data_IF_522680431167
#
_entry.id   IF_522680431167
#
_cell.length_a   1.000
_cell.length_b   1.000
_cell.length_c   1.000
_cell.angle_alpha   90.00
_cell.angle_beta   90.00
_cell.angle_gamma   90.00
#
_symmetry.space_group_name_H-M   'P 1'
#
loop_
_entity.id
_entity.type
_entity.pdbx_description
1 polymer ?
#
# COMPACT_ATOMS: atom_id res chain seq x y z
N UNK A 1 14.30 15.12 -23.34
CA UNK A 1 13.55 14.06 -23.48
C UNK A 1 11.73 15.13 -23.72
N UNK A 2 11.07 14.84 -24.49
CA UNK A 2 10.24 15.33 -24.56
C UNK A 2 9.06 15.50 -23.95
N UNK A 3 8.31 16.07 -22.63
CA UNK A 3 7.72 15.43 -21.42
C UNK A 3 6.51 15.57 -21.71
N UNK A 4 5.86 16.17 -23.03
CA UNK A 4 4.25 16.11 -23.66
C UNK A 4 4.19 14.09 -24.08
N UNK A 5 5.53 14.01 -24.43
CA UNK A 5 5.54 13.11 -25.15
C UNK A 5 4.84 11.37 -24.13
N UNK A 6 5.81 11.97 -22.81
CA UNK A 6 5.59 11.30 -21.86
C UNK A 6 4.30 11.36 -20.97
N UNK A 7 3.87 12.84 -21.17
CA UNK A 7 2.50 12.65 -20.21
C UNK A 7 1.29 12.02 -21.64
N UNK A 8 1.40 12.03 -22.46
CA UNK A 8 0.80 11.17 -24.02
C UNK A 8 0.55 9.95 -23.61
N UNK A 9 1.71 9.59 -22.99
CA UNK A 9 2.16 7.92 -22.38
C UNK A 9 1.73 7.70 -21.10
N UNK A 10 0.42 8.56 -20.32
CA UNK A 10 0.59 8.30 -18.76
C UNK A 10 1.08 8.74 -17.85
N UNK A 11 2.76 8.92 -18.28
CA UNK A 11 3.75 9.23 -17.06
C UNK A 11 3.70 10.27 -16.44
N UNK A 12 2.61 10.51 -15.11
CA UNK A 12 3.06 11.57 -14.35
C UNK A 12 4.39 12.37 -13.99
N UNK A 13 4.37 13.29 -14.36
CA UNK A 13 5.49 14.41 -14.58
C UNK A 13 5.67 15.55 -13.52
N UNK A 14 4.44 15.41 -13.05
CA UNK A 14 4.21 16.85 -11.89
C UNK A 14 4.07 16.09 -10.36
N UNK A 15 5.01 16.84 -9.49
CA UNK A 15 5.32 16.03 -8.43
C UNK A 15 4.68 16.88 -7.44
N UNK A 16 3.25 16.55 -6.56
CA UNK A 16 2.50 17.43 -5.97
C UNK A 16 3.34 17.49 -4.93
N UNK A 17 2.97 18.16 -3.73
CA UNK A 17 3.14 18.74 -2.46
C UNK A 17 3.00 18.21 -1.55
N UNK A 18 3.33 17.15 -0.84
CA UNK A 18 3.29 16.27 0.36
C UNK A 18 2.69 17.25 1.33
N UNK A 19 1.37 16.64 1.55
CA UNK A 19 0.22 17.09 2.98
C UNK A 19 1.29 16.59 4.42
N UNK A 20 0.36 17.59 5.07
CA UNK A 20 0.95 17.47 6.76
C UNK A 20 0.60 16.62 7.30
N UNK A 21 -0.71 15.54 6.97
CA UNK A 21 -1.03 14.51 7.19
C UNK A 21 -0.26 13.35 6.89
N UNK A 22 0.49 13.27 5.86
CA UNK A 22 1.12 12.74 5.20
C UNK A 22 2.48 12.76 5.70
N UNK A 23 3.09 13.72 6.24
CA UNK A 23 4.26 14.20 6.79
C UNK A 23 3.95 13.39 8.04
N UNK A 24 3.16 13.67 8.89
CA UNK A 24 2.89 13.28 9.80
C UNK A 24 3.18 11.69 10.05
N UNK A 25 2.09 10.74 9.16
CA UNK A 25 2.42 9.61 9.35
C UNK A 25 3.57 8.85 8.66
N UNK A 26 4.34 9.86 7.74
CA UNK A 26 5.68 9.17 7.50
C UNK A 26 6.22 9.34 8.55
N UNK A 27 6.54 10.38 9.26
CA UNK A 27 7.44 10.49 10.62
C UNK A 27 6.88 9.27 11.69
N UNK A 28 5.52 9.36 12.01
CA UNK A 28 5.49 8.07 13.14
C UNK A 28 5.70 6.74 12.45
N UNK A 29 5.95 6.18 11.06
CA UNK A 29 6.33 5.06 10.68
C UNK A 29 7.83 5.11 10.71
N UNK A 30 8.49 6.15 10.62
CA UNK A 30 9.98 6.13 11.01
C UNK A 30 10.32 5.97 12.32
N UNK A 31 9.46 6.57 13.69
CA UNK A 31 9.89 6.80 14.66
C UNK A 31 9.37 5.03 14.93
N UNK A 32 8.60 4.54 14.64
CA UNK A 32 8.10 3.24 14.87
C UNK A 32 9.26 1.88 14.24
N UNK A 33 10.13 2.71 13.20
CA UNK A 33 10.87 1.40 12.67
C UNK A 33 10.10 0.71 11.35
N UNK A 34 9.27 0.85 10.92
CA UNK A 34 7.97 0.53 9.89
C UNK A 34 8.08 1.25 8.55
N UNK A 35 8.91 2.43 8.24
CA UNK A 35 8.92 2.70 7.23
C UNK A 35 9.67 1.38 6.17
N UNK A 36 9.41 1.60 4.87
CA UNK A 36 9.21 0.84 3.56
C UNK A 36 11.29 1.08 3.96
N UNK A 37 12.28 0.19 3.54
CA UNK A 37 13.20 0.59 3.64
C UNK A 37 13.61 1.13 2.31
N UNK A 38 13.94 2.31 2.82
CA UNK A 38 14.44 3.10 1.17
C UNK A 38 15.73 3.94 1.37
N UNK A 39 15.95 4.08 0.25
CA UNK A 39 17.40 5.42 0.11
C UNK A 39 16.97 6.38 -0.91
N UNK A 40 17.25 7.66 -0.64
CA UNK A 40 17.05 8.79 -1.62
C UNK A 40 18.13 8.44 -2.88
N UNK A 41 17.29 8.46 -4.05
CA UNK A 41 18.52 7.95 -5.52
C UNK A 41 18.40 9.36 -6.00
N UNK A 42 17.70 10.35 -5.61
CA UNK A 42 17.81 11.58 -6.14
C UNK A 42 16.75 11.52 -7.83
N UNK A 43 16.33 10.37 -8.20
CA UNK A 43 15.40 10.36 -9.34
C UNK A 43 14.28 10.70 -9.49
N UNK A 44 13.73 11.82 -10.01
CA UNK A 44 12.64 11.66 -10.27
C UNK A 44 11.68 10.66 -10.94
N UNK A 45 10.36 10.53 -10.89
CA UNK A 45 9.32 9.49 -11.60
C UNK A 45 9.61 9.22 -13.07
N UNK A 46 9.87 10.26 -13.77
CA UNK A 46 10.81 9.88 -15.32
C UNK A 46 11.31 9.53 -15.53
N UNK A 47 12.52 9.48 -14.18
CA UNK A 47 14.17 8.85 -14.78
C UNK A 47 13.91 7.50 -14.17
N UNK A 48 13.24 7.13 -13.16
CA UNK A 48 12.72 5.93 -12.59
C UNK A 48 12.37 4.92 -13.84
N UNK A 49 11.18 5.41 -14.45
CA UNK A 49 10.31 4.98 -15.51
C UNK A 49 11.36 4.60 -16.85
N UNK A 50 11.90 5.72 -17.28
CA UNK A 50 12.96 4.95 -18.53
C UNK A 50 14.77 4.30 -17.99
N UNK A 51 14.99 4.12 -16.89
CA UNK A 51 15.62 3.16 -16.40
C UNK A 51 14.79 1.94 -16.09
N UNK A 52 13.79 1.69 -15.53
CA UNK A 52 13.07 0.37 -15.39
C UNK A 52 12.95 -0.19 -16.41
N UNK A 53 12.22 0.49 -17.91
CA UNK A 53 11.93 0.31 -19.37
C UNK A 53 13.27 -0.04 -19.90
N UNK A 54 14.49 0.62 -19.75
CA UNK A 54 15.63 -0.35 -20.42
C UNK A 54 16.44 -1.35 -19.68
N UNK A 55 16.02 -1.68 -18.62
CA UNK A 55 16.27 -2.66 -17.68
C UNK A 55 15.23 -3.76 -18.06
N UNK A 56 14.00 -3.23 -17.84
CA UNK A 56 12.99 -4.96 -18.98
C UNK A 56 12.92 -4.79 -20.11
N UNK A 57 13.52 -4.31 -21.21
CA UNK A 57 13.69 -4.52 -22.02
C UNK A 57 14.90 -5.79 -22.62
N UNK A 58 16.11 -5.18 -21.87
CA UNK A 58 17.54 -6.26 -21.44
C UNK A 58 16.62 -7.64 -20.81
N UNK A 59 15.76 -7.49 -19.82
CA UNK A 59 15.37 -8.90 -19.34
C UNK A 59 14.53 -9.77 -20.14
N UNK A 60 13.61 -8.99 -21.29
CA UNK A 60 12.66 -9.38 -21.67
C UNK A 60 13.93 -10.22 -23.40
N UNK A 61 14.62 -9.47 -24.09
CA UNK A 61 15.64 -10.25 -24.77
C UNK A 61 16.74 -11.03 -23.83
N UNK A 62 16.88 -10.98 -23.36
CA UNK A 62 17.57 -12.39 -22.20
C UNK A 62 16.94 -13.74 -22.06
N UNK A 63 15.68 -13.21 -21.97
CA UNK A 63 14.84 -14.39 -21.85
C UNK A 63 14.50 -14.84 -23.80
N UNK A 64 15.14 -14.25 -24.43
CA UNK A 64 14.98 -14.80 -25.73
C UNK A 64 13.71 -14.40 -26.69
N UNK A 65 12.98 -13.53 -25.69
CA UNK A 65 11.83 -13.05 -26.59
C UNK A 65 11.78 -12.20 -27.52
N UNK A 66 11.13 -12.12 -28.97
CA UNK A 66 11.71 -11.29 -29.60
C UNK A 66 10.58 -9.60 -29.67
N UNK A 67 10.76 -8.85 -29.13
CA UNK A 67 10.37 -7.44 -29.20
C UNK A 67 9.83 -6.50 -30.50
N UNK A 68 10.24 -7.44 -31.45
CA UNK A 68 9.72 -6.67 -32.84
C UNK A 68 8.33 -7.42 -33.25
N UNK A 69 7.91 -8.12 -32.48
CA UNK A 69 6.28 -8.76 -32.73
C UNK A 69 5.65 -8.02 -31.50
N UNK A 70 4.55 -7.40 -32.45
CA UNK A 70 3.20 -6.73 -32.06
C UNK A 70 3.02 -6.90 -30.37
N UNK A 71 2.91 -7.86 -29.85
CA UNK A 71 2.45 -8.32 -28.70
C UNK A 71 3.13 -7.77 -27.89
N UNK A 72 4.57 -7.91 -28.08
CA UNK A 72 5.74 -8.26 -26.89
C UNK A 72 6.35 -6.58 -26.85
N UNK A 73 6.09 -5.69 -28.33
CA UNK A 73 7.21 -4.64 -28.18
C UNK A 73 7.07 -3.35 -27.15
N UNK A 74 5.71 -3.06 -26.41
CA UNK A 74 5.02 -2.17 -25.43
C UNK A 74 5.36 -2.90 -24.18
N UNK A 75 5.61 -4.22 -23.68
CA UNK A 75 5.95 -4.71 -22.61
C UNK A 75 6.47 -4.20 -21.46
N UNK A 76 8.48 -3.99 -22.23
CA UNK A 76 9.12 -3.20 -21.08
C UNK A 76 8.58 -1.67 -20.47
N UNK A 77 7.54 -1.08 -21.59
CA UNK A 77 6.97 0.26 -21.08
C UNK A 77 5.82 0.21 -20.70
N UNK A 78 5.16 -1.14 -20.51
CA UNK A 78 4.27 -1.28 -19.74
C UNK A 78 4.63 -1.47 -18.24
N UNK A 79 5.54 -2.18 -18.07
CA UNK A 79 6.17 -3.09 -16.49
C UNK A 79 6.40 -1.69 -16.10
N UNK A 80 7.77 -1.10 -16.46
CA UNK A 80 8.16 0.49 -15.70
C UNK A 80 7.10 1.39 -15.64
N UNK A 81 5.87 1.51 -16.50
CA UNK A 81 4.94 2.27 -16.26
C UNK A 81 3.58 2.02 -14.54
N UNK A 82 3.31 0.75 -14.97
CA UNK A 82 3.52 -0.05 -13.78
C UNK A 82 4.11 0.26 -12.17
N UNK A 83 4.83 -0.13 -12.29
CA UNK A 83 6.24 -0.30 -10.82
C UNK A 83 5.99 1.49 -10.89
N UNK A 84 6.23 1.93 -11.66
CA UNK A 84 6.68 3.69 -11.35
C UNK A 84 5.04 4.24 -10.17
N UNK A 85 3.54 4.45 -11.40
CA UNK A 85 2.63 4.39 -11.13
C UNK A 85 1.54 3.96 -10.46
N UNK A 86 1.72 2.37 -10.63
CA UNK A 86 0.37 1.65 -9.88
C UNK A 86 1.37 1.26 -8.39
N UNK A 87 1.41 -0.16 -9.20
CA UNK A 87 1.80 -1.34 -7.61
C UNK A 87 2.76 -0.47 -6.82
N UNK A 88 3.99 0.13 -7.27
CA UNK A 88 4.28 1.16 -6.50
C UNK A 88 4.43 2.51 -6.30
N UNK A 89 3.40 3.22 -6.22
CA UNK A 89 2.97 4.76 -5.93
C UNK A 89 3.36 5.04 -4.96
N UNK A 90 2.94 3.97 -3.76
CA UNK A 90 2.75 3.84 -2.86
C UNK A 90 4.07 4.71 -2.09
N UNK A 91 4.91 4.58 -2.83
CA UNK A 91 6.42 4.88 -2.17
C UNK A 91 6.97 6.41 -1.95
N UNK A 92 6.12 6.97 -2.66
CA UNK A 92 6.03 8.42 -3.02
C UNK A 92 4.10 9.12 -2.35
N UNK A 93 4.95 9.63 -1.30
CA UNK A 93 3.80 10.77 -0.19
C UNK A 93 3.49 11.19 -0.37
N UNK A 94 4.08 11.65 -2.15
CA UNK A 94 2.67 12.85 -2.55
C UNK A 94 1.65 12.22 -2.96
N UNK A 95 1.58 10.91 -3.33
CA UNK A 95 0.21 9.97 -3.66
C UNK A 95 -0.61 9.68 -2.37
N UNK A 96 -0.23 10.04 -1.52
CA UNK A 96 -0.84 10.06 0.19
C UNK A 96 -1.99 10.53 0.30
N UNK A 97 -3.34 9.88 0.62
CA UNK A 97 -4.22 10.23 0.11
C UNK A 97 -4.93 11.43 0.28
N UNK A 98 -5.78 12.32 -0.07
CA UNK A 98 -6.22 13.65 1.09
C UNK A 98 -7.53 13.03 2.03
N UNK A 99 -7.06 13.18 2.86
CA UNK A 99 -7.67 13.01 4.26
C UNK A 99 -8.96 13.42 4.61
N UNK A 100 -9.70 13.22 5.29
CA UNK A 100 -11.31 13.75 5.45
C UNK A 100 -11.69 13.45 6.91
N UNK A 101 -11.18 14.50 8.54
CA UNK A 101 -11.63 14.05 9.58
C UNK A 101 -12.65 14.88 10.09
N UNK A 102 -13.99 14.74 10.77
CA UNK A 102 -14.24 15.53 11.46
C UNK A 102 -14.90 14.96 12.67
N UNK A 103 -14.64 16.32 13.89
CA UNK A 103 -15.21 16.46 15.23
C UNK A 103 -16.16 15.07 15.45
N UNK A 104 -15.85 14.51 17.01
CA UNK A 104 -16.80 13.75 17.38
C UNK A 104 -17.61 14.02 17.79
N UNK A 105 -19.14 15.26 17.37
CA UNK A 105 -19.72 16.06 17.92
C UNK A 105 -21.08 15.15 18.49
N UNK A 106 -21.21 14.00 17.50
CA UNK A 106 -22.29 12.96 18.92
C UNK A 106 -21.35 11.87 19.75
N UNK A 107 -20.56 12.17 19.93
CA UNK A 107 -19.75 11.16 21.38
C UNK A 107 -19.81 10.05 20.84
N UNK A 108 -19.87 9.87 19.87
CA UNK A 108 -19.23 8.07 19.05
C UNK A 108 -18.96 6.91 20.02
N UNK A 109 -18.59 6.35 21.13
CA UNK A 109 -17.16 5.67 21.31
C UNK A 109 -17.86 4.05 20.97
N UNK A 110 -18.70 3.89 20.29
CA UNK A 110 -18.75 2.01 20.40
C UNK A 110 -17.38 1.93 18.59
N UNK A 111 -17.43 0.67 18.64
CA UNK A 111 -16.42 0.02 17.69
C UNK A 111 -17.27 0.38 16.32
N UNK A 112 -16.21 1.04 15.28
CA UNK A 112 -16.54 1.51 14.03
C UNK A 112 -15.72 0.18 13.19
N UNK A 113 -16.28 -0.86 12.44
CA UNK A 113 -15.38 -1.21 11.67
C UNK A 113 -16.21 -1.65 10.20
N UNK A 114 -14.91 -1.16 9.14
CA UNK A 114 -14.81 -1.72 7.90
C UNK A 114 -14.20 -2.99 7.29
N UNK A 115 -15.09 -3.69 6.91
CA UNK A 115 -15.27 -4.89 6.73
C UNK A 115 -14.27 -5.45 5.33
N UNK A 116 -13.96 -6.37 4.76
CA UNK A 116 -13.66 -6.31 3.22
C UNK A 116 -13.03 -5.32 2.21
N UNK A 117 -12.33 -5.14 3.06
CA UNK A 117 -11.15 -3.51 2.12
C UNK A 117 -10.26 -4.20 1.43
N UNK A 118 -10.48 -3.95 0.44
CA UNK A 118 -9.37 -5.25 -1.35
C UNK A 118 -8.32 -4.61 -0.82
N UNK A 119 -6.95 -5.36 -0.52
CA UNK A 119 -6.03 -5.55 -0.49
C UNK A 119 -4.99 -6.26 -1.52
N UNK A 120 -4.66 -5.62 -2.85
CA UNK A 120 -4.22 -6.09 -3.64
C UNK A 120 -2.60 -5.64 -3.66
N UNK A 121 -1.42 -5.94 -3.30
CA UNK A 121 -0.05 -5.72 -3.07
C UNK A 121 0.97 -6.59 -3.46
N UNK A 122 2.01 -6.33 -3.35
CA UNK A 122 3.46 -7.02 -4.03
C UNK A 122 4.23 -7.30 -2.97
N UNK A 123 4.57 -8.83 -3.00
CA UNK A 123 5.67 -9.28 -2.06
C UNK A 123 7.17 -9.32 -2.84
N UNK A 124 7.54 -8.13 -1.53
CA UNK A 124 9.04 -7.82 -1.70
C UNK A 124 10.41 -8.46 -2.26
N UNK A 125 9.75 -9.47 -1.74
CA UNK A 125 10.95 -10.73 -1.81
C UNK A 125 10.98 -11.17 -3.38
N UNK A 126 9.93 -11.15 -4.58
CA UNK A 126 9.87 -11.80 -5.57
C UNK A 126 9.17 -10.63 -6.38
N UNK A 127 8.73 -9.44 -6.10
CA UNK A 127 7.42 -8.44 -6.76
C UNK A 127 5.99 -9.55 -7.47
N UNK A 128 6.16 -10.74 -6.56
CA UNK A 128 4.53 -11.37 -7.14
C UNK A 128 3.58 -10.67 -6.19
N UNK A 129 2.32 -10.75 -6.47
CA UNK A 129 1.08 -10.59 -5.71
C UNK A 129 0.92 -11.01 -4.43
N UNK A 130 0.09 -10.10 -3.53
CA UNK A 130 -0.04 -10.29 -2.60
C UNK A 130 -1.72 -10.21 -2.50
N UNK A 131 -2.91 -11.05 -2.34
CA UNK A 131 -4.13 -10.58 -2.89
C UNK A 131 -5.00 -11.11 -2.06
N UNK A 132 -6.13 -10.27 -1.43
CA UNK A 132 -6.93 -10.37 0.29
C UNK A 132 -7.45 -9.16 0.50
N UNK A 133 -8.29 -9.56 1.67
CA UNK A 133 -8.75 -8.17 2.34
C UNK A 133 -8.48 -7.69 3.78
N UNK A 134 -8.41 -6.69 3.76
CA UNK A 134 -8.21 -6.22 5.50
C UNK A 134 -9.47 -5.74 5.99
N UNK A 135 -9.67 -6.10 7.12
CA UNK A 135 -10.92 -5.89 8.48
C UNK A 135 -9.92 -5.08 9.09
N UNK A 136 -10.52 -3.48 9.24
CA UNK A 136 -10.29 -2.48 9.96
C UNK A 136 -11.35 -1.72 11.32
N UNK A 137 -10.90 -1.42 11.98
CA UNK A 137 -11.77 -1.38 13.16
C UNK A 137 -11.32 -0.05 14.14
N UNK A 138 -12.03 0.76 14.59
CA UNK A 138 -11.45 1.40 15.71
C UNK A 138 -12.49 2.42 16.58
N UNK A 139 -12.20 2.58 17.65
CA UNK A 139 -12.94 3.20 18.53
C UNK A 139 -12.90 5.09 18.66
N UNK A 140 -13.87 5.79 18.41
CA UNK A 140 -13.88 6.93 18.34
C UNK A 140 -13.04 7.50 19.72
N UNK A 141 -12.26 8.74 19.50
CA UNK A 141 -11.85 9.61 20.55
C UNK A 141 -12.71 11.14 20.14
N UNK A 142 -12.06 11.71 19.81
CA UNK A 142 -11.84 13.81 19.57
C UNK A 142 -12.13 13.06 18.01
N UNK A 143 -12.31 12.35 17.20
CA UNK A 143 -12.21 12.58 15.33
C UNK A 143 -13.40 11.20 14.98
N UNK A 144 -13.86 11.47 14.10
CA UNK A 144 -14.34 10.49 13.17
C UNK A 144 -13.66 10.54 11.70
N UNK A 145 -13.16 9.30 10.66
CA UNK A 145 -13.11 9.40 9.56
C UNK A 145 -13.96 9.37 8.90
N UNK A 146 -13.87 9.56 7.56
CA UNK A 146 -14.65 8.76 5.94
C UNK A 146 -14.32 7.75 6.17
N UNK A 147 -15.38 6.75 5.63
CA UNK A 147 -15.17 5.17 5.20
C UNK A 147 -14.09 5.12 4.52
N UNK A 148 -14.08 5.64 3.22
CA UNK A 148 -13.81 6.12 1.65
C UNK A 148 -11.97 6.20 2.27
N UNK A 149 -11.73 6.90 3.21
CA UNK A 149 -10.53 7.38 3.38
C UNK A 149 -9.63 6.30 4.44
N UNK A 150 -10.18 5.32 4.94
CA UNK A 150 -10.26 3.87 5.24
C UNK A 150 -9.24 3.08 4.35
N UNK A 151 -10.27 2.62 3.47
CA UNK A 151 -9.95 2.43 1.62
C UNK A 151 -8.78 2.77 0.91
N UNK A 152 -8.66 4.13 1.02
CA UNK A 152 -7.27 4.59 0.31
C UNK A 152 -6.40 4.59 1.38
N UNK A 153 -6.20 4.52 2.48
CA UNK A 153 -5.13 4.47 3.48
C UNK A 153 -4.49 2.94 2.90
N UNK A 154 -5.77 1.99 3.29
CA UNK A 154 -4.93 0.33 2.68
C UNK A 154 -4.35 0.34 1.54
N UNK A 155 -5.15 1.04 0.55
CA UNK A 155 -4.66 0.91 -1.06
C UNK A 155 -3.16 1.63 -0.85
N UNK A 156 -3.13 2.63 0.00
CA UNK A 156 -1.60 3.32 -0.49
C UNK A 156 -0.75 2.94 -0.02
N UNK A 157 -0.58 2.08 1.24
CA UNK A 157 0.22 1.07 1.93
C UNK A 157 0.35 -0.49 0.84
N UNK A 158 -1.00 -0.54 0.28
CA UNK A 158 -0.76 -1.72 -0.61
C UNK A 158 -0.21 -1.43 -1.70
N UNK A 159 0.33 -0.39 -1.85
CA UNK A 159 0.99 -0.19 -3.56
C UNK A 159 2.62 0.59 -3.24
N UNK A 160 3.06 -0.94 -2.24
CA UNK A 160 4.39 -0.89 -2.29
C UNK A 160 4.97 -1.86 -2.29
N UNK A 161 6.59 -3.05 -2.24
CA UNK A 161 6.82 -3.63 -2.34
C UNK A 161 6.77 -4.20 -0.64
N UNK A 162 5.96 -4.90 0.11
CA UNK A 162 5.47 -5.47 1.25
C UNK A 162 5.67 -6.98 1.99
N UNK A 163 6.08 -6.80 3.29
CA UNK A 163 5.88 -7.96 3.81
C UNK A 163 4.33 -7.70 4.86
N UNK A 164 3.57 -8.71 4.99
CA UNK A 164 2.40 -8.79 5.18
C UNK A 164 1.87 -7.81 6.93
N UNK A 165 3.34 -8.58 7.47
CA UNK A 165 3.59 -8.18 8.69
C UNK A 165 3.62 -6.71 8.80
N UNK A 166 4.46 -6.34 8.00
CA UNK A 166 4.42 -4.22 7.75
C UNK A 166 3.27 -4.04 7.39
N UNK A 167 2.94 -4.63 6.22
CA UNK A 167 1.78 -3.50 5.56
C UNK A 167 0.62 -3.20 7.42
N UNK A 168 0.57 -4.52 7.81
CA UNK A 168 -1.01 -4.64 8.55
C UNK A 168 -0.46 -3.31 10.07
N UNK A 169 0.89 -3.04 10.25
CA UNK A 169 1.48 -2.14 11.09
C UNK A 169 1.61 -0.86 10.48
N UNK A 170 1.93 -0.70 9.54
CA UNK A 170 2.34 0.49 8.78
C UNK A 170 0.66 1.19 8.69
N UNK A 171 -0.56 0.61 8.23
CA UNK A 171 -2.33 0.69 8.54
C UNK A 171 -2.33 1.43 9.79
N UNK A 172 -2.12 0.49 10.68
CA UNK A 172 -2.61 0.56 12.09
C UNK A 172 -1.74 2.17 12.65
N UNK A 173 -1.07 2.38 12.29
CA UNK A 173 -0.10 3.28 13.11
C UNK A 173 -0.49 4.59 12.13
N UNK A 174 -0.68 4.32 10.91
CA UNK A 174 -1.15 5.57 9.94
C UNK A 174 -2.35 6.44 10.13
N UNK A 175 -3.51 4.65 11.13
CA UNK A 175 -5.03 5.26 11.32
C UNK A 175 -5.37 5.97 12.83
N UNK A 176 -3.60 5.56 13.70
CA UNK A 176 -3.48 6.13 14.98
C UNK A 176 -3.32 7.46 14.83
N UNK A 177 -2.35 8.07 13.90
CA UNK A 177 -2.07 9.05 13.65
C UNK A 177 -2.59 10.06 12.90
N UNK A 178 -3.51 9.57 12.10
CA UNK A 178 -4.65 10.64 11.65
C UNK A 178 -5.90 10.84 12.68
N UNK A 179 -6.40 9.90 13.47
CA UNK A 179 -7.53 9.78 14.49
C UNK A 179 -7.25 10.42 15.78
N UNK A 180 -5.70 10.69 16.16
CA UNK A 180 -5.55 11.42 17.27
C UNK A 180 -5.45 9.95 18.17
N UNK A 181 -5.95 8.43 17.97
CA UNK A 181 -6.24 7.89 19.43
C UNK A 181 -5.36 6.17 18.66
N UNK A 182 -5.15 5.68 20.28
CA UNK A 182 -4.30 4.69 19.91
C UNK A 182 -5.80 2.98 19.70
N UNK A 183 -6.85 3.69 19.74
CA UNK A 183 -7.57 2.33 19.48
C UNK A 183 -7.77 2.15 18.27
N UNK A 184 -7.57 1.54 17.51
CA UNK A 184 -7.38 0.90 16.46
C UNK A 184 -6.84 -0.23 16.28
N UNK A 185 -7.23 -1.11 15.03
CA UNK A 185 -7.26 -2.79 14.91
C UNK A 185 -7.35 -3.30 13.61
N UNK A 186 -6.14 -3.81 13.35
CA UNK A 186 -6.03 -3.91 11.66
C UNK A 186 -5.88 -5.81 11.55
N UNK A 187 -6.58 -6.04 10.75
CA UNK A 187 -6.40 -7.70 9.90
C UNK A 187 -6.55 -7.73 8.79
N UNK A 188 -5.30 -8.54 8.16
CA UNK A 188 -5.40 -8.74 6.73
C UNK A 188 -5.12 -10.36 6.74
N UNK A 189 -6.48 -10.84 6.09
CA UNK A 189 -6.35 -12.23 5.47
C UNK A 189 -5.66 -12.21 3.93
N UNK A 190 -4.52 -12.78 3.26
CA UNK A 190 -4.41 -12.75 1.74
C UNK A 190 -3.63 -14.07 1.55
N UNK A 191 -3.78 -13.83 0.22
CA UNK A 191 -2.79 -15.28 -0.75
C UNK A 191 -1.73 -14.68 -1.11
N UNK A 192 -0.69 -15.51 -0.81
CA UNK A 192 0.67 -14.64 -1.24
C UNK A 192 1.05 -15.55 -2.82
N UNK A 193 1.13 -15.23 -3.62
CA UNK A 193 1.45 -15.68 -5.22
C UNK A 193 2.72 -16.41 -5.16
N UNK A 194 3.75 -15.56 -4.17
CA UNK A 194 4.90 -16.30 -4.22
C UNK A 194 5.25 -17.59 -3.64
N UNK A 195 4.24 -17.88 -2.71
CA UNK A 195 4.10 -19.42 -2.41
C UNK A 195 2.93 -20.56 -3.59
N UNK A 196 1.80 -19.92 -3.48
CA UNK A 196 0.71 -20.25 -4.67
C UNK A 196 1.65 -20.81 -6.64
N UNK A 197 2.23 -19.89 -7.09
CA UNK A 197 2.19 -19.23 -8.43
C UNK A 197 3.37 -20.38 -8.73
N UNK A 198 4.41 -20.39 -7.73
CA UNK A 198 5.89 -20.55 -7.86
C UNK A 198 6.28 -21.53 -6.70
N UNK A 199 7.83 -21.57 -6.29
CA UNK A 199 8.22 -22.84 -5.71
C UNK A 199 7.74 -23.57 -5.13
N UNK A 200 7.28 -23.70 -3.60
CA UNK A 200 6.26 -24.70 -3.57
C UNK A 200 4.50 -25.24 -3.51
N UNK A 201 4.36 -23.92 -4.46
CA UNK A 201 2.90 -24.41 -5.03
C UNK A 201 1.99 -24.76 -4.33
N UNK A 202 1.43 -23.82 -3.09
CA UNK A 202 0.54 -24.29 -1.91
C UNK A 202 -0.74 -23.63 -2.54
N UNK A 203 -1.69 -24.03 -3.06
CA UNK A 203 -2.91 -23.21 -3.99
C UNK A 203 -3.91 -22.61 -2.64
N UNK A 204 -3.87 -23.75 -1.87
CA UNK A 204 -4.77 -23.07 -1.01
C UNK A 204 -4.54 -22.44 0.60
N UNK A 205 -3.56 -22.44 1.00
CA UNK A 205 -2.44 -21.43 2.05
C UNK A 205 -2.72 -19.77 1.92
N UNK A 206 -3.51 -19.63 3.13
CA UNK A 206 -4.06 -18.02 3.16
C UNK A 206 -3.01 -17.63 4.39
N UNK A 207 -2.13 -16.58 4.82
CA UNK A 207 -1.64 -15.82 5.51
C UNK A 207 -2.88 -14.83 6.21
N UNK A 208 -3.03 -14.51 7.44
CA UNK A 208 -3.43 -13.84 8.17
C UNK A 208 -2.74 -13.13 9.11
N UNK A 209 -2.74 -11.71 9.53
CA UNK A 209 -1.97 -11.08 10.41
C UNK A 209 -2.47 -10.36 10.98
N UNK A 210 -2.75 -9.53 12.40
CA UNK A 210 -3.16 -8.71 12.95
C UNK A 210 -2.20 -7.92 13.70
N UNK A 211 -2.53 -6.48 13.55
CA UNK A 211 -1.93 -5.45 14.49
C UNK A 211 -3.17 -4.87 15.04
N UNK A 212 -3.01 -4.65 17.30
CA UNK A 212 -4.37 -4.01 17.60
C UNK A 212 -3.56 -3.01 18.45
N UNK A 213 -4.15 -1.78 18.53
CA UNK A 213 -3.76 -0.74 19.52
C UNK A 213 -4.49 -0.25 20.68
N UNK A 214 -4.33 0.29 21.71
CA UNK A 214 -5.25 0.88 22.64
C UNK A 214 -6.08 -0.47 23.08
N UNK A 215 -7.33 0.04 23.33
CA UNK A 215 -8.00 -1.39 24.22
C UNK A 215 -8.72 -2.52 23.19
N UNK A 216 -7.92 -2.61 21.70
CA UNK A 216 -8.11 -3.46 21.29
C UNK A 216 -6.93 -4.89 21.90
N UNK A 217 -6.24 -4.81 22.31
CA UNK A 217 -5.41 -5.77 23.29
C UNK A 217 -6.19 -6.18 24.38
N UNK A 218 -7.21 -5.45 25.09
CA UNK A 218 -7.77 -6.51 25.94
C UNK A 218 -8.82 -7.25 25.61
N UNK A 219 -9.09 -8.65 26.22
CA UNK A 219 -9.54 -9.70 25.67
C UNK A 219 -10.85 -9.63 25.32
N UNK A 220 -11.61 -8.64 25.81
CA UNK A 220 -13.03 -8.61 25.25
C UNK A 220 -13.02 -7.92 23.55
N UNK A 221 -12.58 -7.09 23.82
CA UNK A 221 -12.72 -6.10 22.60
C UNK A 221 -11.66 -6.50 21.70
N UNK A 222 -10.44 -7.15 21.68
CA UNK A 222 -9.71 -8.24 20.98
C UNK A 222 -11.19 -9.30 20.28
N UNK A 223 -11.58 -10.32 21.37
CA UNK A 223 -12.48 -11.11 20.87
C UNK A 223 -13.34 -10.80 20.28
N UNK A 224 -14.56 -9.84 20.39
CA UNK A 224 -14.93 -8.77 19.36
C UNK A 224 -14.95 -8.82 18.13
N UNK A 225 -13.58 -7.99 17.89
CA UNK A 225 -13.09 -7.26 16.81
C UNK A 225 -13.07 -8.93 15.92
N UNK A 226 -12.19 -9.88 16.67
CA UNK A 226 -11.90 -11.15 15.65
C UNK A 226 -12.90 -12.03 15.34
N UNK A 227 -13.89 -11.82 16.23
CA UNK A 227 -15.01 -12.72 16.31
C UNK A 227 -16.01 -12.74 14.82
N UNK A 228 -16.42 -11.89 14.07
CA UNK A 228 -16.89 -11.80 12.32
C UNK A 228 -15.88 -11.88 11.52
#
# INVERSE_FOLDING_TARGET
>A
MNLAALERKGINVIKKPISAEAIAVRDALVANGLETPMIDNGLSNVEKYERIKEAMTEVVATLGLDLSDDSLIETPHRIAKMYVQEIFSGLDYSAFPKISVIDNKMSADEMITVDDVAVTSTCEHHFVVIDGFAKVAYIPSKKLIGLSKINRIVSFFSQRPQVQERLTRQILVALQTILETDNVAVSIKATHYCVKSRGIKDSNSQTSTTALGGVFKDANTRAEFLSV
#
